data_IF_334479694077
#
_entry.id   IF_334479694077
#
_cell.length_a   1.000
_cell.length_b   1.000
_cell.length_c   1.000
_cell.angle_alpha   90.00
_cell.angle_beta   90.00
_cell.angle_gamma   90.00
#
_symmetry.space_group_name_H-M   'P 1'
#
loop_
_entity.id
_entity.type
_entity.pdbx_description
1 polymer ?
#
# COMPACT_ATOMS: atom_id res chain seq x y z
N UNK A 1 -6.48 5.53 2.87
CA UNK A 1 -7.99 5.51 1.88
C UNK A 1 -8.76 6.75 3.35
N UNK A 2 -8.03 6.72 4.15
CA UNK A 2 -8.25 8.19 4.93
C UNK A 2 -8.60 9.33 4.44
N UNK A 3 -7.69 9.86 3.35
CA UNK A 3 -8.09 11.42 2.69
C UNK A 3 -9.24 11.56 1.92
N UNK A 4 -9.41 10.07 1.18
CA UNK A 4 -10.77 10.13 0.57
C UNK A 4 -12.17 10.20 1.34
N UNK A 5 -12.04 9.45 2.33
CA UNK A 5 -13.34 9.10 3.18
C UNK A 5 -13.45 10.22 4.04
N UNK A 6 -12.87 10.93 4.57
CA UNK A 6 -12.81 12.04 5.69
C UNK A 6 -13.16 13.30 5.12
N UNK A 7 -13.02 13.54 3.71
CA UNK A 7 -13.25 14.35 2.66
C UNK A 7 -14.38 15.02 2.73
N UNK A 8 -15.52 13.92 2.43
CA UNK A 8 -17.12 14.33 2.56
C UNK A 8 -18.12 14.50 4.31
N UNK A 9 -16.86 14.17 5.28
CA UNK A 9 -17.54 13.89 6.45
C UNK A 9 -16.97 14.95 7.38
N UNK A 10 -15.59 15.19 7.37
CA UNK A 10 -15.44 16.17 8.81
C UNK A 10 -15.13 17.62 7.46
N UNK A 11 -15.51 18.49 8.61
CA UNK A 11 -14.96 19.64 8.53
C UNK A 11 -13.93 20.44 7.60
N UNK A 12 -13.73 21.42 6.76
CA UNK A 12 -12.63 21.68 6.10
C UNK A 12 -11.29 21.66 7.04
N UNK A 13 -11.25 22.16 8.32
CA UNK A 13 -10.42 22.61 9.32
C UNK A 13 -9.95 20.92 9.89
N UNK A 14 -10.93 20.09 9.99
CA UNK A 14 -10.89 18.81 11.01
C UNK A 14 -10.04 18.14 9.94
N UNK A 15 -10.63 18.19 8.61
CA UNK A 15 -9.99 17.24 7.73
C UNK A 15 -8.49 18.12 7.37
N UNK A 16 -8.14 19.07 7.19
CA UNK A 16 -6.74 19.30 7.15
C UNK A 16 -6.00 19.39 8.38
N UNK A 17 -6.48 19.23 9.39
CA UNK A 17 -5.41 18.98 10.44
C UNK A 17 -5.39 17.30 10.24
N UNK A 18 -6.47 15.97 10.50
CA UNK A 18 -6.16 15.08 9.33
C UNK A 18 -4.90 14.88 8.14
N UNK A 19 -5.21 15.47 7.54
CA UNK A 19 -4.30 15.71 6.47
C UNK A 19 -2.75 16.06 6.90
N UNK A 20 -2.57 17.05 7.83
CA UNK A 20 -1.49 17.08 8.13
C UNK A 20 -0.81 15.47 9.01
N UNK A 21 -1.56 15.40 9.81
CA UNK A 21 -1.16 13.58 10.22
C UNK A 21 -1.06 12.28 9.33
N UNK A 22 -1.77 12.79 8.37
CA UNK A 22 -1.45 11.34 7.15
C UNK A 22 -0.16 11.36 6.38
N UNK A 23 -0.10 13.00 6.15
CA UNK A 23 1.61 13.06 5.42
C UNK A 23 2.34 12.78 5.87
N UNK A 24 2.41 13.49 7.36
CA UNK A 24 3.84 12.62 7.88
C UNK A 24 3.76 11.14 8.21
N UNK A 25 2.53 10.59 8.90
CA UNK A 25 2.93 9.24 8.99
C UNK A 25 3.43 8.98 7.79
N UNK A 26 2.92 9.16 6.20
CA UNK A 26 3.39 8.68 5.31
C UNK A 26 5.03 8.96 4.65
N UNK A 27 5.66 9.81 5.68
CA UNK A 27 6.90 10.50 5.21
C UNK A 27 7.89 9.43 6.61
N UNK A 28 7.29 9.42 7.66
CA UNK A 28 7.84 8.64 8.31
C UNK A 28 8.03 6.84 8.16
N UNK A 29 6.77 6.56 7.18
CA UNK A 29 6.85 5.50 6.82
C UNK A 29 7.97 5.01 5.72
N UNK A 30 8.31 6.09 4.98
CA UNK A 30 9.26 5.57 4.01
C UNK A 30 10.86 6.03 4.06
N UNK A 31 11.87 5.10 3.71
CA UNK A 31 13.11 5.76 3.82
C UNK A 31 13.45 6.72 3.16
N UNK A 32 13.22 6.79 2.00
CA UNK A 32 13.87 8.10 1.32
C UNK A 32 12.51 9.42 1.61
N UNK A 33 11.69 9.00 2.48
CA UNK A 33 10.74 10.77 2.33
C UNK A 33 11.42 11.23 4.04
N UNK A 34 11.42 10.40 4.47
CA UNK A 34 12.28 9.85 6.07
C UNK A 34 13.73 11.03 5.84
N UNK A 35 14.19 10.75 5.41
CA UNK A 35 15.44 11.31 4.80
C UNK A 35 15.52 12.83 4.33
N UNK A 36 14.68 12.92 3.07
CA UNK A 36 14.23 14.12 2.37
C UNK A 36 13.34 14.90 3.37
N UNK A 37 12.76 14.70 4.05
CA UNK A 37 10.93 15.46 4.33
C UNK A 37 11.15 15.26 5.89
N UNK A 38 11.90 13.95 6.82
CA UNK A 38 11.80 14.22 8.12
C UNK A 38 11.38 15.18 9.46
N UNK A 39 12.17 16.74 8.79
CA UNK A 39 12.02 17.95 9.52
C UNK A 39 10.71 18.83 9.38
N UNK A 40 9.78 18.10 8.01
CA UNK A 40 9.10 18.61 7.53
C UNK A 40 7.73 17.62 8.02
N UNK A 41 7.58 16.54 8.15
CA UNK A 41 6.55 16.16 9.01
C UNK A 41 6.91 16.24 10.96
N UNK A 42 8.16 16.18 11.24
CA UNK A 42 7.73 17.00 12.52
C UNK A 42 7.25 18.33 12.96
N UNK A 43 7.26 19.58 11.81
CA UNK A 43 6.42 20.50 11.44
C UNK A 43 5.13 20.33 11.98
N UNK A 44 4.53 19.24 10.59
CA UNK A 44 3.10 19.00 10.46
C UNK A 44 2.63 18.03 11.80
N UNK A 45 3.76 17.80 11.98
CA UNK A 45 3.24 16.76 13.57
C UNK A 45 2.77 17.89 14.96
N UNK A 46 3.90 18.47 14.80
CA UNK A 46 3.87 19.87 15.66
C UNK A 46 2.48 21.14 15.27
N UNK A 47 1.97 21.27 13.93
CA UNK A 47 0.95 22.04 13.67
C UNK A 47 -0.22 21.10 13.70
N UNK A 48 -0.34 19.83 13.73
CA UNK A 48 -1.33 18.97 13.76
C UNK A 48 -1.99 19.01 15.70
N UNK A 49 -0.53 18.26 16.46
CA UNK A 49 -0.84 18.75 17.86
C UNK A 49 -1.90 20.14 18.42
N UNK A 50 -1.31 21.10 17.86
CA UNK A 50 -1.53 22.36 18.46
C UNK A 50 -2.67 22.80 17.53
N UNK A 51 -3.08 22.26 16.52
CA UNK A 51 -4.70 22.84 16.15
C UNK A 51 -5.46 21.71 16.87
N UNK A 52 -5.15 20.69 17.20
CA UNK A 52 -5.66 19.55 17.61
C UNK A 52 -6.76 19.92 18.86
N UNK A 53 -5.51 20.55 19.78
CA UNK A 53 -6.32 21.42 21.19
C UNK A 53 -7.67 22.09 20.54
N UNK A 54 -7.25 23.18 19.80
CA UNK A 54 -8.04 23.95 19.20
C UNK A 54 -9.68 23.46 18.78
N UNK A 55 -9.68 22.69 17.67
CA UNK A 55 -10.39 21.84 16.97
C UNK A 55 -11.59 20.69 18.00
N UNK A 56 -10.51 20.30 18.82
CA UNK A 56 -11.25 19.02 19.38
C UNK A 56 -11.27 19.10 20.81
N UNK A 57 -10.74 20.07 21.40
CA UNK A 57 -10.64 20.31 22.85
C UNK A 57 -9.44 19.99 23.80
N UNK A 58 -9.13 20.66 24.70
CA UNK A 58 -7.67 20.30 25.41
C UNK A 58 -7.93 19.09 26.06
N UNK A 59 -9.09 18.73 27.16
CA UNK A 59 -9.56 17.39 27.40
C UNK A 59 -9.22 16.07 26.27
N UNK A 60 -9.59 16.20 25.39
CA UNK A 60 -8.70 15.20 24.00
C UNK A 60 -7.73 15.08 23.78
N UNK A 61 -6.97 16.30 24.34
CA UNK A 61 -5.13 16.06 23.78
C UNK A 61 -4.50 14.66 25.12
N UNK A 62 -5.21 13.82 24.77
CA UNK A 62 -4.37 12.48 25.48
C UNK A 62 -3.33 12.39 25.71
N UNK A 63 -2.33 11.59 26.56
CA UNK A 63 -0.82 10.86 26.21
C UNK A 63 -0.31 10.83 24.88
N UNK A 64 -1.49 9.81 24.13
CA UNK A 64 -1.11 9.39 22.64
C UNK A 64 -1.19 10.56 21.71
N UNK A 65 -1.76 11.91 21.92
CA UNK A 65 -1.36 13.02 20.78
C UNK A 65 -0.31 13.83 21.37
N UNK A 66 -0.21 13.94 22.26
CA UNK A 66 1.48 14.34 22.30
C UNK A 66 2.98 13.38 22.18
N UNK A 67 2.56 12.03 22.31
CA UNK A 67 3.34 11.18 21.76
C UNK A 67 4.21 11.07 20.10
N UNK A 68 3.24 12.06 19.44
CA UNK A 68 2.97 12.43 18.10
C UNK A 68 4.44 13.08 17.79
N UNK A 69 4.43 14.46 18.83
CA UNK A 69 6.05 15.09 18.97
C UNK A 69 7.20 14.76 18.84
N UNK A 70 7.07 13.35 19.65
CA UNK A 70 8.24 12.95 19.70
C UNK A 70 8.93 11.71 19.05
N UNK A 71 7.68 11.31 17.61
CA UNK A 71 8.04 10.21 16.73
C UNK A 71 9.04 10.70 15.92
N UNK A 72 9.32 11.93 15.55
CA UNK A 72 10.17 12.06 14.55
C UNK A 72 12.20 11.82 14.93
N UNK A 73 11.87 12.50 16.38
CA UNK A 73 13.04 11.54 17.04
C UNK A 73 13.14 10.28 17.19
N UNK A 74 12.51 8.93 17.76
CA UNK A 74 11.92 8.05 17.54
C UNK A 74 13.07 7.31 16.06
N UNK A 75 12.18 8.44 15.25
CA UNK A 75 12.51 7.61 13.79
C UNK A 75 13.98 7.56 13.36
N UNK A 76 14.54 8.86 14.36
CA UNK A 76 15.91 9.27 13.54
C UNK A 76 16.61 8.51 14.69
N UNK A 77 15.89 7.79 15.49
CA UNK A 77 16.85 6.68 16.40
C UNK A 77 16.89 4.99 16.00
N UNK A 78 15.54 4.88 15.53
CA UNK A 78 15.22 3.51 14.94
C UNK A 78 14.90 3.07 13.39
N UNK A 79 14.90 4.09 12.77
CA UNK A 79 14.36 4.60 11.57
C UNK A 79 13.04 4.79 11.35
N UNK A 80 12.65 4.04 10.03
CA UNK A 80 11.44 4.48 9.68
C UNK A 80 10.01 4.08 10.13
N UNK A 81 8.89 4.09 10.60
CA UNK A 81 7.97 3.71 12.02
C UNK A 81 7.53 1.96 11.70
N UNK A 82 7.60 1.72 10.98
CA UNK A 82 7.50 0.08 10.80
C UNK A 82 8.55 -0.88 11.49
N UNK A 83 9.75 -0.29 11.89
CA UNK A 83 11.06 -1.11 12.38
C UNK A 83 10.57 -0.73 14.09
N UNK A 84 9.37 -0.33 14.89
CA UNK A 84 9.36 -0.45 16.19
C UNK A 84 7.75 -0.09 16.14
N UNK A 85 6.99 -0.17 15.18
CA UNK A 85 5.65 -0.44 15.34
C UNK A 85 5.02 -1.53 15.41
N UNK A 86 3.86 -2.01 16.41
CA UNK A 86 3.14 -3.16 16.06
C UNK A 86 2.38 -3.40 14.73
N UNK A 87 2.30 -2.55 13.71
CA UNK A 87 1.58 -2.35 12.70
C UNK A 87 1.82 -4.09 11.97
N UNK A 88 3.13 -4.73 11.99
CA UNK A 88 2.87 -5.69 11.37
C UNK A 88 2.92 -6.85 12.40
N UNK A 89 2.32 -6.62 13.25
CA UNK A 89 2.20 -7.72 13.78
C UNK A 89 0.56 -8.08 14.49
N UNK A 90 0.07 -7.14 13.86
CA UNK A 90 -1.21 -6.96 14.20
C UNK A 90 -2.74 -8.02 13.14
N UNK A 91 -1.60 -8.21 11.66
CA UNK A 91 -2.12 -9.04 11.14
C UNK A 91 -1.71 -10.50 11.63
N UNK A 92 -0.74 -10.81 12.01
CA UNK A 92 -0.86 -12.23 12.82
C UNK A 92 -1.12 -12.64 14.21
N UNK A 93 -1.81 -11.36 14.92
CA UNK A 93 -2.58 -11.33 16.51
C UNK A 93 -4.14 -11.95 15.60
N UNK A 94 -4.44 -11.28 14.89
CA UNK A 94 -5.68 -11.93 13.84
C UNK A 94 -5.30 -13.74 13.63
N UNK A 95 -4.33 -14.15 13.11
CA UNK A 95 -4.32 -15.61 13.14
C UNK A 95 -4.13 -16.43 14.74
N UNK A 96 -3.46 -15.75 15.45
CA UNK A 96 -3.39 -16.20 16.74
C UNK A 96 -5.03 -16.15 17.81
N UNK A 97 -5.65 -15.47 17.37
CA UNK A 97 -7.01 -15.52 18.13
C UNK A 97 -7.73 -16.24 17.15
N UNK A 98 -7.41 -16.36 16.06
CA UNK A 98 -8.47 -18.11 15.45
C UNK A 98 -8.23 -18.99 16.34
N UNK A 99 -6.41 -19.44 16.79
CA UNK A 99 -5.80 -20.56 16.88
C UNK A 99 -6.97 -20.74 18.92
N UNK A 100 -7.48 -19.12 19.22
CA UNK A 100 -8.26 -19.49 20.35
C UNK A 100 -9.55 -19.86 20.16
N UNK A 101 -10.31 -21.11 20.78
CA UNK A 101 -11.81 -21.32 20.41
C UNK A 101 -12.56 -21.06 21.93
N UNK A 102 -11.93 -20.98 23.07
CA UNK A 102 -12.95 -21.12 23.87
C UNK A 102 -11.69 -20.29 24.91
N UNK A 103 -11.76 -19.44 25.96
CA UNK A 103 -10.63 -18.80 26.83
C UNK A 103 -10.14 -18.95 28.17
N UNK A 104 -10.64 -20.77 27.89
CA UNK A 104 -9.85 -21.44 28.68
C UNK A 104 -8.33 -22.04 28.50
N UNK A 105 -7.11 -21.50 29.24
CA UNK A 105 -6.05 -22.15 28.78
C UNK A 105 -5.53 -21.75 27.27
N UNK A 106 -5.33 -20.46 26.88
CA UNK A 106 -5.48 -20.06 25.57
C UNK A 106 -3.73 -20.25 24.74
N UNK A 107 -3.13 -20.20 25.71
CA UNK A 107 -1.41 -20.51 25.47
C UNK A 107 -1.33 -21.80 24.95
N UNK A 108 -1.94 -22.97 26.30
CA UNK A 108 -1.75 -24.16 25.55
C UNK A 108 -2.68 -24.50 23.86
N UNK A 109 -3.64 -23.64 23.98
CA UNK A 109 -4.81 -23.96 22.67
C UNK A 109 -3.80 -23.37 21.62
N UNK A 110 -2.88 -22.06 21.56
CA UNK A 110 -2.18 -22.05 20.59
C UNK A 110 -0.92 -22.84 20.39
N UNK A 111 -0.43 -23.18 21.20
CA UNK A 111 0.97 -24.34 20.73
C UNK A 111 0.79 -25.66 20.51
N UNK A 112 -0.70 -25.85 21.01
CA UNK A 112 -0.77 -27.13 20.63
C UNK A 112 -1.24 -27.25 18.89
N UNK A 113 -2.13 -26.31 18.75
CA UNK A 113 -2.61 -26.09 17.34
C UNK A 113 -1.48 -25.64 16.43
N UNK A 114 -0.28 -24.95 17.02
CA UNK A 114 0.80 -24.81 15.79
C UNK A 114 1.38 -26.13 15.82
N UNK A 115 1.91 -26.74 16.87
CA UNK A 115 2.38 -28.28 16.62
C UNK A 115 1.54 -29.09 15.25
N UNK A 116 0.41 -29.19 15.67
CA UNK A 116 -0.33 -29.76 14.62
C UNK A 116 -0.24 -29.16 13.02
N UNK A 117 -0.28 -27.71 13.36
CA UNK A 117 -0.09 -27.37 11.67
C UNK A 117 1.55 -27.83 11.39
N UNK A 118 2.40 -27.43 11.78
CA UNK A 118 4.05 -27.79 11.72
C UNK A 118 3.94 -29.03 11.20
N UNK A 119 3.35 -30.34 12.25
CA UNK A 119 3.11 -31.70 11.49
C UNK A 119 2.86 -32.05 10.35
N UNK A 120 2.08 -31.50 9.67
CA UNK A 120 1.36 -31.55 8.16
C UNK A 120 2.39 -30.90 6.96
N UNK A 121 3.47 -31.74 6.69
CA UNK A 121 4.27 -30.93 5.46
C UNK A 121 3.47 -30.37 3.69
N UNK A 122 2.37 -29.84 3.86
CA UNK A 122 1.78 -29.72 2.39
C UNK A 122 1.58 -28.07 3.05
N UNK A 123 1.83 -27.30 4.16
CA UNK A 123 2.19 -26.11 3.52
C UNK A 123 3.49 -25.69 2.64
N UNK A 124 3.23 -25.03 1.53
CA UNK A 124 4.19 -24.57 0.88
C UNK A 124 5.23 -23.57 1.90
N UNK A 125 6.44 -23.43 2.00
CA UNK A 125 7.31 -23.03 3.18
C UNK A 125 7.15 -21.35 3.06
N UNK A 126 6.54 -20.67 3.66
CA UNK A 126 6.10 -19.24 3.72
C UNK A 126 7.32 -18.53 4.43
N UNK A 127 8.93 -19.05 3.74
CA UNK A 127 9.89 -18.76 4.65
C UNK A 127 11.05 -18.21 3.25
N UNK A 128 10.58 -18.74 1.87
CA UNK A 128 11.48 -18.22 0.57
C UNK A 128 10.82 -16.84 0.12
N UNK A 129 11.61 -15.90 0.56
CA UNK A 129 11.79 -14.44 -0.61
C UNK A 129 11.79 -15.18 -1.52
N UNK A 130 10.59 -14.52 -2.50
CA UNK A 130 10.93 -14.74 -3.81
C UNK A 130 12.04 -14.03 -4.16
N UNK A 131 12.83 -13.58 -4.56
CA UNK A 131 13.94 -12.88 -5.10
C UNK A 131 13.79 -12.40 -6.45
N UNK A 132 12.77 -13.32 -6.93
CA UNK A 132 12.66 -13.64 -8.72
C UNK A 132 11.38 -12.76 -8.99
N UNK A 133 10.87 -12.37 -9.68
CA UNK A 133 9.48 -12.41 -10.54
C UNK A 133 9.38 -13.40 -11.07
N UNK A 134 7.80 -13.98 -10.69
CA UNK A 134 7.53 -14.95 -11.13
C UNK A 134 6.04 -15.05 -11.52
N UNK A 135 5.16 -15.48 -12.42
CA UNK A 135 3.78 -15.38 -13.04
C UNK A 135 3.36 -16.68 -12.63
N UNK A 136 2.23 -16.75 -11.96
CA UNK A 136 1.62 -17.81 -11.70
C UNK A 136 0.03 -17.98 -12.23
N UNK A 137 -0.49 -18.70 -12.24
CA UNK A 137 -1.75 -19.51 -12.34
C UNK A 137 -2.27 -18.69 -14.11
N UNK A 138 -1.89 -20.27 -14.94
CA UNK A 138 -1.70 -20.13 -16.69
C UNK A 138 -3.20 -19.76 -17.11
N UNK A 139 -3.43 -18.99 -17.68
CA UNK A 139 -4.72 -18.96 -19.13
C UNK A 139 -4.28 -18.69 -20.36
N UNK A 140 -5.88 -18.97 -21.03
CA UNK A 140 -5.91 -18.36 -22.32
C UNK A 140 -6.76 -17.56 -22.67
N UNK A 141 -7.72 -17.04 -21.62
CA UNK A 141 -8.67 -16.03 -22.27
C UNK A 141 -8.70 -14.34 -22.04
N UNK A 142 -7.44 -13.40 -21.83
CA UNK A 142 -6.48 -12.34 -21.92
C UNK A 142 -6.99 -11.94 -22.89
N UNK A 143 -6.31 -10.27 -23.15
CA UNK A 143 -6.53 -9.68 -24.55
C UNK A 143 -4.52 -9.84 -24.25
N UNK A 144 -4.55 -10.44 -26.00
CA UNK A 144 -3.17 -10.57 -26.30
C UNK A 144 -2.63 -9.48 -27.82
N UNK A 145 -1.88 -8.83 -27.40
CA UNK A 145 -1.21 -7.59 -28.08
C UNK A 145 -0.40 -8.23 -29.69
N UNK A 146 -0.83 -8.17 -30.89
CA UNK A 146 0.28 -8.79 -32.00
C UNK A 146 0.09 -10.38 -32.35
N UNK A 147 0.80 -11.06 -33.27
CA UNK A 147 0.30 -12.01 -33.73
C UNK A 147 1.21 -13.39 -33.09
N UNK A 148 1.67 -12.81 -32.06
CA UNK A 148 2.52 -13.96 -31.25
C UNK A 148 2.21 -14.86 -30.28
N UNK A 149 2.43 -16.03 -30.50
CA UNK A 149 1.83 -17.30 -29.29
C UNK A 149 2.75 -16.76 -27.85
N UNK A 150 1.74 -16.38 -27.25
CA UNK A 150 2.01 -15.57 -25.84
C UNK A 150 1.86 -16.82 -24.71
N UNK A 151 2.19 -16.93 -23.57
CA UNK A 151 1.89 -17.64 -22.42
C UNK A 151 1.25 -16.64 -22.00
N UNK A 152 -0.43 -16.46 -21.15
CA UNK A 152 -0.42 -15.84 -20.16
C UNK A 152 -1.05 -16.39 -18.36
N UNK A 153 -0.79 -15.46 -17.94
CA UNK A 153 -0.89 -16.03 -16.29
C UNK A 153 -1.99 -14.55 -15.58
N UNK A 154 -2.57 -15.37 -14.62
CA UNK A 154 -3.66 -14.52 -14.26
C UNK A 154 -2.98 -13.62 -13.15
N UNK A 155 -1.95 -13.70 -12.49
CA UNK A 155 -0.78 -13.38 -11.50
C UNK A 155 0.77 -13.15 -11.57
N UNK A 156 0.84 -11.85 -11.25
CA UNK A 156 2.83 -11.99 -10.47
C UNK A 156 2.88 -11.98 -9.47
N UNK A 157 4.16 -12.28 -8.91
CA UNK A 157 4.67 -12.31 -7.87
C UNK A 157 5.83 -11.72 -8.02
N UNK A 158 5.99 -10.29 -7.05
CA UNK A 158 7.03 -9.77 -7.17
C UNK A 158 7.80 -10.30 -5.67
N UNK A 159 9.07 -9.50 -5.20
CA UNK A 159 9.49 -10.31 -3.79
C UNK A 159 8.76 -9.35 -2.39
N UNK A 160 7.91 -8.17 -2.97
CA UNK A 160 7.21 -7.40 -1.47
C UNK A 160 5.38 -7.87 -1.81
N UNK A 161 5.13 -7.67 -3.10
CA UNK A 161 3.87 -7.51 -3.58
C UNK A 161 3.56 -8.40 -4.88
N UNK A 162 2.16 -8.73 -5.17
CA UNK A 162 1.89 -9.44 -6.28
C UNK A 162 0.76 -8.80 -6.76
N UNK A 163 0.37 -9.04 -8.18
CA UNK A 163 -0.57 -8.08 -9.40
C UNK A 163 -1.15 -9.48 -9.21
N UNK A 164 -3.13 -8.98 -9.37
CA UNK A 164 -3.81 -9.87 -10.24
C UNK A 164 -4.54 -9.11 -10.84
N UNK A 165 -5.24 -9.93 -11.77
CA UNK A 165 -6.22 -9.52 -13.07
C UNK A 165 -7.09 -9.42 -11.98
N UNK A 166 -7.31 -9.20 -10.72
CA UNK A 166 -8.86 -8.47 -10.12
C UNK A 166 -9.15 -7.40 -10.01
N UNK A 167 -10.11 -6.62 -9.57
CA UNK A 167 -10.43 -5.42 -9.60
C UNK A 167 -9.54 -4.71 -8.49
N UNK A 168 -8.80 -5.44 -7.47
CA UNK A 168 -8.57 -4.72 -6.12
C UNK A 168 -7.25 -4.73 -6.80
N UNK A 169 -6.58 -5.90 -7.28
CA UNK A 169 -5.01 -5.69 -7.61
C UNK A 169 -4.66 -5.62 -9.01
N UNK A 170 -5.15 -4.98 -9.53
CA UNK A 170 -4.79 -4.55 -11.04
C UNK A 170 -4.27 -3.24 -11.36
N UNK A 171 -4.12 -2.74 -10.65
CA UNK A 171 -3.53 -1.15 -10.37
C UNK A 171 -2.06 -1.13 -10.02
N UNK A 172 -1.06 -0.58 -11.13
CA UNK A 172 0.08 -0.56 -10.78
C UNK A 172 0.38 0.59 -11.48
N UNK A 173 1.93 1.04 -10.50
CA UNK A 173 2.85 2.58 -11.12
C UNK A 173 3.91 1.91 -11.83
N UNK A 174 4.46 2.91 -13.02
CA UNK A 174 5.64 2.50 -13.70
C UNK A 174 6.72 3.89 -13.15
N UNK A 175 8.14 3.32 -13.20
CA UNK A 175 9.03 4.29 -13.32
C UNK A 175 8.52 5.65 -13.55
N UNK A 176 8.14 5.83 -14.80
CA UNK A 176 7.64 7.24 -15.12
C UNK A 176 6.73 7.95 -14.61
N UNK A 177 5.98 7.76 -13.39
CA UNK A 177 5.22 7.53 -12.92
C UNK A 177 3.90 7.53 -13.35
N UNK A 178 3.74 6.18 -14.40
CA UNK A 178 2.65 6.41 -15.43
C UNK A 178 1.41 4.97 -14.28
N UNK A 179 0.66 5.51 -14.04
CA UNK A 179 -0.72 4.81 -13.57
C UNK A 179 -1.05 3.60 -14.64
N UNK A 180 -1.33 2.22 -14.80
CA UNK A 180 -1.89 1.53 -15.43
C UNK A 180 -3.04 -0.03 -14.77
N UNK A 181 -3.79 -0.14 -15.45
CA UNK A 181 -4.45 -0.78 -14.35
C UNK A 181 -4.29 -2.19 -16.34
N UNK A 182 -3.73 -3.62 -15.57
CA UNK A 182 -3.57 -4.59 -16.04
C UNK A 182 -4.70 -5.31 -16.09
N UNK A 183 -4.78 -5.72 -17.91
CA UNK A 183 -5.55 -6.82 -17.74
C UNK A 183 -5.08 -8.21 -18.40
N UNK A 184 -3.65 -7.60 -18.28
CA UNK A 184 -3.15 -9.44 -18.54
C UNK A 184 -1.71 -9.43 -18.44
N UNK A 185 -1.03 -10.38 -18.10
CA UNK A 185 -0.05 -10.86 -17.63
C UNK A 185 0.71 -11.90 -18.87
N UNK A 186 1.70 -11.46 -19.56
CA UNK A 186 2.33 -12.66 -20.48
C UNK A 186 3.85 -12.58 -20.64
N UNK A 187 4.08 -13.74 -21.29
CA UNK A 187 5.12 -14.08 -21.40
C UNK A 187 5.69 -14.64 -23.07
N UNK A 188 6.41 -14.21 -23.38
CA UNK A 188 7.06 -14.69 -24.67
C UNK A 188 7.90 -15.85 -24.71
N UNK A 189 8.43 -16.01 -26.30
CA UNK A 189 9.30 -17.40 -26.71
C UNK A 189 10.38 -16.97 -25.83
N UNK A 190 11.19 -15.65 -25.46
CA UNK A 190 12.42 -15.88 -24.56
C UNK A 190 12.17 -15.73 -23.37
N UNK A 191 10.96 -16.00 -22.85
CA UNK A 191 10.94 -16.13 -21.18
C UNK A 191 10.35 -14.39 -20.70
N UNK A 192 10.78 -13.28 -21.57
CA UNK A 192 10.42 -12.20 -21.22
C UNK A 192 9.44 -11.52 -20.72
N UNK A 193 8.81 -11.50 -19.49
CA UNK A 193 7.16 -10.90 -19.11
C UNK A 193 7.23 -9.42 -19.41
N UNK A 194 6.14 -9.49 -19.61
CA UNK A 194 4.94 -8.23 -19.70
C UNK A 194 3.82 -8.24 -19.54
N UNK A 195 3.24 -7.01 -19.01
CA UNK A 195 2.03 -6.63 -18.84
C UNK A 195 1.75 -5.75 -19.66
N UNK A 196 0.31 -6.36 -20.21
CA UNK A 196 -0.52 -5.80 -20.92
C UNK A 196 -2.29 -5.33 -19.91
N UNK A 197 -2.07 -3.85 -20.56
CA UNK A 197 -3.03 -3.09 -19.77
C UNK A 197 -3.53 -1.73 -20.24
N UNK A 198 -4.25 -1.27 -19.33
CA UNK A 198 -4.74 0.55 -20.38
C UNK A 198 -3.92 1.36 -18.77
N UNK A 199 -2.99 2.76 -19.59
CA UNK A 199 -2.76 3.20 -18.96
C UNK A 199 -3.90 4.85 -19.06
N UNK A 200 -3.70 5.53 -17.74
CA UNK A 200 -4.35 6.73 -17.46
C UNK A 200 -4.21 7.40 -17.86
N UNK A 201 -4.60 8.73 -18.66
CA UNK A 201 -4.55 9.82 -19.50
C UNK A 201 -4.22 11.63 -18.12
N UNK A 202 -5.13 10.83 -17.59
CA UNK A 202 -5.37 12.02 -16.32
C UNK A 202 -4.67 11.84 -15.11
N UNK A 203 -4.03 12.22 -14.52
CA UNK A 203 -3.52 12.08 -12.60
C UNK A 203 -3.50 13.48 -12.30
N UNK A 204 -4.31 13.61 -11.73
CA UNK A 204 -4.54 15.06 -10.83
C UNK A 204 -4.73 14.59 -9.20
N UNK A 205 -3.74 15.61 -8.34
CA UNK A 205 -3.79 15.98 -7.09
C UNK A 205 -5.23 15.39 -6.24
N UNK A 206 -5.35 14.70 -5.29
CA UNK A 206 -6.64 14.62 -4.11
C UNK A 206 -6.35 15.84 -3.22
N UNK A 207 -5.64 16.49 -2.72
CA UNK A 207 -5.35 17.56 -2.27
C UNK A 207 -3.86 18.16 -2.28
N UNK A 208 -4.51 19.55 -2.59
CA UNK A 208 -2.86 20.63 -2.70
C UNK A 208 -2.52 20.91 -1.09
N UNK A 209 -3.00 21.05 -0.30
CA UNK A 209 -2.94 20.73 1.64
C UNK A 209 -2.09 19.73 2.13
N UNK A 210 -1.01 19.59 3.00
CA UNK A 210 -0.14 20.73 3.55
C UNK A 210 0.50 20.78 2.01
N UNK A 211 0.33 19.65 1.17
CA UNK A 211 1.25 19.70 0.10
C UNK A 211 0.64 18.62 -1.06
N UNK A 212 1.06 18.83 -2.32
CA UNK A 212 0.46 17.97 -3.36
C UNK A 212 0.71 16.58 -2.88
N UNK A 213 -0.52 15.78 -2.86
CA UNK A 213 -1.07 14.03 -3.04
C UNK A 213 0.25 13.41 -4.00
N UNK A 214 0.39 14.40 -5.53
CA UNK A 214 1.50 13.70 -6.41
C UNK A 214 2.93 13.32 -5.47
N UNK A 215 3.22 14.27 -4.50
CA UNK A 215 4.32 14.20 -4.09
C UNK A 215 4.49 12.47 -3.59
N UNK A 216 3.57 11.79 -3.07
CA UNK A 216 3.68 10.73 -2.53
C UNK A 216 2.71 9.87 -3.11
N UNK A 217 2.77 9.92 -4.71
CA UNK A 217 2.20 8.97 -5.79
C UNK A 217 0.90 8.97 -5.35
N UNK A 218 -0.31 9.80 -4.71
CA UNK A 218 -1.11 10.09 -4.65
C UNK A 218 -2.48 11.21 -5.72
N UNK A 219 -3.44 10.27 -6.27
CA UNK A 219 -3.66 10.27 -7.82
C UNK A 219 -5.30 10.19 -7.68
N UNK A 220 -5.75 11.60 -8.13
CA UNK A 220 -7.42 11.07 -9.02
C UNK A 220 -6.56 10.65 -10.31
N UNK A 221 -7.27 9.83 -10.61
CA UNK A 221 -6.58 9.25 -12.05
C UNK A 221 -8.33 9.30 -12.95
N UNK A 222 -8.19 9.09 -14.16
CA UNK A 222 -9.51 9.31 -15.11
C UNK A 222 -9.05 9.19 -16.40
N UNK A 223 -9.89 9.00 -17.31
CA UNK A 223 -9.64 8.72 -18.78
C UNK A 223 -8.82 7.76 -19.33
N UNK A 224 -9.46 6.27 -19.42
CA UNK A 224 -8.58 5.09 -19.06
C UNK A 224 -7.99 5.25 -20.92
N UNK A 225 -6.79 5.26 -21.59
CA UNK A 225 -6.08 4.90 -22.51
C UNK A 225 -6.30 3.88 -23.16
N UNK A 226 -5.87 3.40 -24.85
CA UNK A 226 -5.63 2.49 -25.27
C UNK A 226 -5.21 1.39 -24.94
N UNK A 227 -5.01 -0.09 -25.25
CA UNK A 227 -4.24 -1.26 -24.87
C UNK A 227 -2.90 -1.31 -25.55
N UNK A 228 -2.07 -0.96 -24.23
CA UNK A 228 -0.62 -1.15 -24.81
C UNK A 228 0.34 -2.15 -23.54
N UNK A 229 1.13 -2.40 -24.24
CA UNK A 229 2.46 -4.02 -23.50
C UNK A 229 3.65 -3.11 -22.86
N UNK A 230 3.68 -3.36 -21.20
CA UNK A 230 5.01 -3.12 -20.40
C UNK A 230 5.41 -3.72 -20.37
N UNK A 231 7.08 -4.13 -20.16
CA UNK A 231 7.87 -4.73 -19.43
C UNK A 231 7.94 -4.69 -18.06
N UNK A 232 7.71 -5.89 -17.33
CA UNK A 232 7.40 -6.01 -15.63
C UNK A 232 8.55 -5.46 -15.00
N UNK A 233 10.03 -5.52 -15.82
CA UNK A 233 11.10 -4.04 -14.58
C UNK A 233 10.67 -2.88 -14.77
N UNK A 234 9.41 -2.17 -15.49
CA UNK A 234 9.03 -0.71 -15.36
C UNK A 234 8.39 -0.77 -14.07
N UNK A 235 7.83 -1.42 -13.76
CA UNK A 235 6.53 -1.56 -12.46
C UNK A 235 7.75 -1.27 -11.14
N UNK A 236 7.05 -0.04 -10.65
CA UNK A 236 7.68 0.42 -9.53
C UNK A 236 7.10 0.22 -7.88
N UNK A 237 5.67 0.05 -7.79
CA UNK A 237 4.71 -0.18 -6.82
C UNK A 237 3.09 -0.77 -7.18
N UNK A 238 2.80 -1.08 -6.67
CA UNK A 238 1.23 -1.61 -6.58
C UNK A 238 0.21 -0.14 -6.22
N UNK A 239 -0.91 -0.08 -6.67
CA UNK A 239 -1.82 0.53 -5.88
C UNK A 239 -3.26 0.49 -5.55
N UNK A 240 -3.12 0.55 -4.40
CA UNK A 240 -4.87 0.66 -4.01
C UNK A 240 -5.64 1.81 -4.59
N UNK A 241 -6.67 1.05 -5.48
CA UNK A 241 -7.68 1.63 -6.47
C UNK A 241 -9.33 1.38 -5.80
N UNK A 242 -9.46 2.62 -5.19
CA UNK A 242 -10.84 3.57 -5.15
C UNK A 242 -11.88 4.07 -6.16
N UNK A 243 -13.28 3.59 -6.58
CA UNK A 243 -14.13 4.47 -6.82
C UNK A 243 -14.29 5.77 -6.71
N UNK A 244 -13.95 6.70 -7.54
CA UNK A 244 -14.00 8.39 -6.77
C UNK A 244 -14.70 9.31 -8.31
N UNK A 245 -16.01 9.68 -7.93
CA UNK A 245 -16.41 10.28 -9.31
C UNK A 245 -16.56 9.36 -10.21
N UNK A 246 -15.99 10.29 -11.29
CA UNK A 246 -16.17 9.48 -12.79
C UNK A 246 -14.85 8.79 -12.76
N UNK A 247 -14.13 9.00 -12.36
CA UNK A 247 -12.79 8.13 -12.32
C UNK A 247 -12.28 7.31 -10.75
N UNK A 248 -11.17 7.38 -10.31
CA UNK A 248 -10.57 6.54 -9.39
C UNK A 248 -9.70 7.44 -8.41
N UNK A 249 -9.44 6.77 -7.23
CA UNK A 249 -8.53 7.68 -6.53
C UNK A 249 -7.29 6.39 -6.19
N UNK A 250 -6.02 6.97 -6.17
CA UNK A 250 -5.29 5.73 -6.05
C UNK A 250 -4.30 6.13 -5.89
N UNK A 251 -3.91 5.23 -4.32
CA UNK A 251 -2.37 5.49 -3.17
C UNK A 251 -1.71 4.29 -3.28
N UNK A 252 -0.46 4.63 -3.37
CA UNK A 252 0.58 3.35 -3.46
C UNK A 252 0.58 2.38 -1.85
N UNK A 253 0.63 1.20 -2.18
CA UNK A 253 1.03 0.49 -1.28
C UNK A 253 2.37 0.65 -0.69
N UNK A 254 2.66 1.45 0.63
CA UNK A 254 3.55 1.53 1.25
C UNK A 254 4.84 0.60 1.10
N UNK A 255 4.60 -0.59 1.30
CA UNK A 255 5.49 -1.68 1.08
C UNK A 255 5.72 -2.20 -0.40
N UNK A 256 5.35 -1.71 -1.21
CA UNK A 256 5.13 -2.22 -2.56
C UNK A 256 6.06 -1.73 -3.16
N UNK A 257 6.68 0.13 -3.09
CA UNK A 257 7.72 0.74 -3.40
C UNK A 257 9.41 -0.08 -2.89
N UNK A 258 10.23 -0.35 -4.46
CA UNK A 258 11.56 0.01 -4.24
C UNK A 258 12.33 1.03 -3.62
#
# INVERSE_FOLDING_TARGET
TGPLILKSILSIDRYTNFLCLHVSATILSNDFFLKHFGAYAESLLSYFVKTFVVLYGKEHASHNIHNLLHIYEDCKRFGILQNFSAFPFENHLQKLKSLVRKGTNPLAQIVKRTLEQNSFPNTPESGNIVDKVRPLMKHSNGPVLGNHLMTQYRCIQFPNFALKLTEADCCCGLKDKSVVCIENIVCDANNDLSIIGRKFNSCKDLYLDPCPSSTFDIYIISGMGPLEMWNVNLICCKFFKMPYNEGFVVIPLLHSKE
#
